data_IF_554708730220
#
_entry.id   IF_554708730220
#
_cell.length_a   1.000
_cell.length_b   1.000
_cell.length_c   1.000
_cell.angle_alpha   90.00
_cell.angle_beta   90.00
_cell.angle_gamma   90.00
#
_symmetry.space_group_name_H-M   'P 1'
#
loop_
_entity.id
_entity.type
_entity.pdbx_description
1 polymer ?
#
# COMPACT_ATOMS: atom_id res chain seq x y z
N UNK A 1 -17.76 -2.36 -21.29
CA UNK A 1 -18.57 -2.48 -20.31
C UNK A 1 -17.33 -2.22 -18.68
N UNK A 2 -18.11 -1.10 -17.74
CA UNK A 2 -17.27 -1.39 -16.89
C UNK A 2 -18.12 -2.40 -15.88
N UNK A 3 -17.26 -2.96 -15.32
CA UNK A 3 -17.95 -4.27 -14.52
C UNK A 3 -18.65 -3.45 -13.06
N UNK A 4 -19.83 -3.78 -13.46
CA UNK A 4 -20.83 -3.19 -12.34
C UNK A 4 -20.74 -3.84 -10.41
N UNK A 5 -19.01 -5.34 -10.76
CA UNK A 5 -18.89 -5.56 -9.62
C UNK A 5 -17.32 -5.07 -9.14
N UNK A 6 -17.12 -4.10 -9.76
CA UNK A 6 -15.35 -3.55 -8.93
C UNK A 6 -16.17 -2.89 -7.97
N UNK A 7 -15.69 -3.15 -6.89
CA UNK A 7 -16.15 -2.21 -5.51
C UNK A 7 -15.13 -1.32 -5.82
N UNK A 8 -15.91 0.20 -5.23
CA UNK A 8 -15.66 2.09 -6.12
C UNK A 8 -14.12 2.07 -5.21
N UNK A 9 -13.13 2.26 -5.95
CA UNK A 9 -11.68 2.61 -5.57
C UNK A 9 -11.84 4.23 -5.65
N UNK A 10 -11.37 4.82 -4.42
CA UNK A 10 -10.81 6.07 -4.06
C UNK A 10 -9.76 6.63 -4.50
N UNK A 11 -9.11 7.65 -4.99
CA UNK A 11 -7.82 7.89 -4.55
C UNK A 11 -7.68 8.98 -3.57
N UNK A 12 -7.13 8.90 -2.61
CA UNK A 12 -6.20 9.85 -1.55
C UNK A 12 -5.20 10.15 -0.79
N UNK A 13 -5.12 11.46 -0.76
CA UNK A 13 -3.76 11.33 0.36
C UNK A 13 -3.67 10.78 1.53
N UNK A 14 -2.22 10.12 1.07
CA UNK A 14 -1.70 8.92 2.41
C UNK A 14 -1.79 9.91 3.56
N UNK A 15 -2.18 9.17 4.58
CA UNK A 15 -2.37 9.84 6.07
C UNK A 15 -1.41 9.09 7.26
N UNK A 16 -0.64 9.19 7.77
CA UNK A 16 0.16 8.65 9.05
C UNK A 16 -0.29 7.23 9.39
N UNK A 17 -1.90 7.22 9.59
CA UNK A 17 -2.67 5.96 10.41
C UNK A 17 -2.39 4.93 8.69
N UNK A 18 -2.12 5.38 8.10
CA UNK A 18 -2.24 4.20 6.45
C UNK A 18 -1.12 3.58 6.31
N UNK A 19 0.60 3.52 7.03
CA UNK A 19 1.27 3.29 6.98
C UNK A 19 1.61 1.75 6.80
N UNK A 20 1.04 1.05 7.95
CA UNK A 20 1.07 -0.08 7.83
C UNK A 20 0.52 -1.02 6.73
N UNK A 21 -1.09 -0.20 6.43
CA UNK A 21 -2.02 -0.71 5.36
C UNK A 21 -1.20 -0.37 4.00
N UNK A 22 -0.91 0.48 3.83
CA UNK A 22 0.64 0.22 2.67
C UNK A 22 1.61 -0.46 2.24
N UNK A 23 1.81 -0.68 3.64
CA UNK A 23 3.27 -1.62 3.78
C UNK A 23 2.80 -3.41 3.68
N UNK A 24 1.29 -3.64 4.03
CA UNK A 24 0.99 -4.95 4.13
C UNK A 24 0.31 -5.08 2.95
N UNK A 25 -0.12 -4.00 1.41
CA UNK A 25 -0.44 -4.40 0.51
C UNK A 25 1.00 -4.76 -0.91
N UNK A 26 2.09 -3.84 -0.10
CA UNK A 26 3.30 -3.88 -0.90
C UNK A 26 3.70 -5.39 -0.85
N UNK A 27 3.81 -5.93 0.23
CA UNK A 27 4.44 -7.45 0.91
C UNK A 27 3.31 -8.56 0.35
N UNK A 28 1.71 -8.26 -0.03
CA UNK A 28 1.10 -8.94 -1.00
C UNK A 28 1.74 -9.31 -2.42
N UNK A 29 1.67 -7.82 -2.88
CA UNK A 29 2.13 -7.58 -4.54
C UNK A 29 3.79 -8.27 -4.66
N UNK A 30 4.61 -7.74 -3.67
CA UNK A 30 5.93 -8.84 -3.36
C UNK A 30 6.15 -10.29 -3.15
N UNK A 31 5.43 -10.48 -3.01
CA UNK A 31 4.57 -12.49 -2.66
C UNK A 31 3.99 -12.99 -3.61
N UNK A 32 3.18 -12.20 -4.44
CA UNK A 32 2.51 -13.00 -6.03
C UNK A 32 3.08 -12.22 -6.64
N UNK A 33 4.10 -11.46 -7.14
CA UNK A 33 4.84 -11.11 -8.10
C UNK A 33 6.53 -11.00 -8.47
N UNK A 34 6.92 -11.30 -7.24
CA UNK A 34 8.29 -11.73 -7.38
C UNK A 34 8.67 -12.95 -6.65
N UNK A 35 8.13 -13.83 -7.22
CA UNK A 35 8.91 -15.21 -7.22
C UNK A 35 10.38 -15.84 -7.23
N UNK A 36 11.09 -14.49 -7.98
CA UNK A 36 12.61 -14.78 -7.64
C UNK A 36 13.52 -14.65 -6.87
N UNK A 37 12.71 -14.14 -5.60
CA UNK A 37 13.16 -14.08 -4.52
C UNK A 37 12.93 -15.30 -3.35
N UNK A 38 11.94 -16.18 -3.71
CA UNK A 38 11.69 -17.37 -3.21
C UNK A 38 11.47 -17.13 -1.72
N UNK A 39 12.27 -17.50 -0.79
CA UNK A 39 11.42 -17.24 0.49
C UNK A 39 11.63 -16.06 0.65
N UNK A 40 12.56 -15.05 0.57
CA UNK A 40 12.51 -13.72 0.67
C UNK A 40 11.29 -12.95 0.76
N UNK A 41 10.36 -13.67 -0.67
CA UNK A 41 9.16 -13.02 -1.14
C UNK A 41 8.26 -13.53 0.06
N UNK A 42 7.92 -13.91 1.58
CA UNK A 42 7.12 -14.06 2.36
C UNK A 42 7.40 -13.48 3.27
N UNK A 43 8.43 -13.34 3.89
CA UNK A 43 9.42 -11.79 4.57
C UNK A 43 8.77 -10.74 4.63
N UNK A 44 8.40 -9.72 5.36
CA UNK A 44 7.88 -7.85 4.99
C UNK A 44 9.56 -7.29 4.79
N UNK A 45 9.43 -7.09 3.25
CA UNK A 45 10.48 -6.33 2.54
C UNK A 45 10.73 -4.83 3.83
N UNK A 46 9.92 -4.78 4.34
CA UNK A 46 10.41 -3.01 5.18
C UNK A 46 9.59 -3.02 6.59
N UNK A 47 10.41 -3.05 7.47
CA UNK A 47 9.85 -2.52 9.23
C UNK A 47 9.00 -1.60 8.65
N UNK A 48 8.06 -2.16 9.98
CA UNK A 48 6.12 -0.92 10.37
C UNK A 48 7.55 0.46 10.70
N UNK A 49 8.41 0.63 11.08
CA UNK A 49 9.25 1.92 11.46
C UNK A 49 9.72 2.74 9.76
N UNK A 50 10.08 1.94 9.08
CA UNK A 50 10.52 2.21 7.71
C UNK A 50 8.91 2.46 7.11
N UNK A 51 7.68 2.29 6.79
CA UNK A 51 6.60 2.48 6.52
C UNK A 51 6.12 4.16 6.97
N UNK A 52 6.23 3.97 8.41
CA UNK A 52 5.97 4.79 8.99
C UNK A 52 6.89 6.47 8.98
N UNK A 53 8.25 6.25 8.51
CA UNK A 53 9.10 6.71 7.87
C UNK A 53 8.76 7.50 6.28
N UNK A 54 8.57 6.31 5.80
CA UNK A 54 8.11 6.92 4.43
C UNK A 54 6.87 7.69 3.85
N UNK A 55 5.71 7.10 4.37
CA UNK A 55 4.80 8.24 4.50
C UNK A 55 5.07 9.88 5.20
N UNK A 56 6.04 9.34 5.93
CA UNK A 56 5.95 11.19 6.92
C UNK A 56 7.09 12.24 5.92
N UNK A 57 7.91 11.18 5.23
CA UNK A 57 8.66 11.47 4.11
C UNK A 57 8.37 12.08 2.88
N UNK A 58 7.45 11.72 2.27
CA UNK A 58 6.46 12.11 1.48
C UNK A 58 5.15 13.16 1.79
N UNK A 59 5.98 14.27 2.67
CA UNK A 59 5.16 15.82 2.66
C UNK A 59 5.28 16.61 2.13
N UNK A 60 4.49 18.03 1.62
CA UNK A 60 5.29 18.90 0.27
C UNK A 60 6.39 19.58 0.17
N UNK A 61 6.89 19.03 -1.31
CA UNK A 61 6.31 19.38 -2.48
C UNK A 61 5.72 17.86 -2.56
N UNK A 62 6.57 16.61 -2.08
CA UNK A 62 6.27 15.51 -2.57
C UNK A 62 4.64 15.09 -2.15
N UNK A 63 4.12 14.03 -2.96
CA UNK A 63 2.93 13.40 -1.96
C UNK A 63 3.01 12.16 -2.16
N UNK A 64 2.20 11.44 -1.24
CA UNK A 64 1.98 9.89 -1.34
C UNK A 64 0.27 9.69 -1.10
N UNK A 65 0.18 8.88 -2.40
CA UNK A 65 -1.26 8.67 -2.72
C UNK A 65 -2.32 7.44 -2.62
N UNK A 66 -2.85 6.77 -1.62
CA UNK A 66 -3.60 5.85 -1.71
C UNK A 66 -4.66 5.45 -2.43
N UNK A 67 -5.20 4.31 -3.05
CA UNK A 67 -6.38 4.22 -3.55
C UNK A 67 -6.99 3.64 -2.30
N UNK A 68 -8.40 3.44 -1.93
CA UNK A 68 -8.97 2.77 -0.92
C UNK A 68 -10.43 2.72 -1.44
N UNK A 69 -10.84 1.47 -0.74
CA UNK A 69 -12.52 0.91 -1.15
C UNK A 69 -13.26 1.76 -0.62
N UNK A 70 -14.82 1.00 -0.81
CA UNK A 70 -15.54 2.02 -0.24
C UNK A 70 -15.75 2.40 1.32
N UNK A 71 -15.04 1.47 1.78
CA UNK A 71 -14.76 1.48 3.96
C UNK A 71 -13.78 2.30 4.21
N UNK A 72 -12.63 3.20 2.71
CA UNK A 72 -11.56 3.91 3.22
C UNK A 72 -10.35 2.98 3.98
N UNK A 73 -10.35 1.73 3.34
CA UNK A 73 -9.25 0.72 3.51
C UNK A 73 -8.72 0.86 3.14
N UNK A 74 -7.23 1.00 2.74
CA UNK A 74 -6.18 0.54 1.69
C UNK A 74 -6.21 -0.75 0.64
N UNK A 75 -5.88 -0.66 -0.41
CA UNK A 75 -5.87 -1.98 -1.12
C UNK A 75 -5.09 -1.53 -2.59
#
# INVERSE_FOLDING_TARGET
MTDETAPGIRLRRAKASDAQAIGAVFDAAVREGWGYLGELAREPMFSAAEWDKDVADHAPPNVLLVATDEGDRVV
#
